data_IF_877638391460
#
_entry.id   IF_877638391460
#
_cell.length_a   1.000
_cell.length_b   1.000
_cell.length_c   1.000
_cell.angle_alpha   90.00
_cell.angle_beta   90.00
_cell.angle_gamma   90.00
#
_symmetry.space_group_name_H-M   'P 1'
#
loop_
_entity.id
_entity.type
_entity.pdbx_description
1 polymer ?
#
# COMPACT_ATOMS: atom_id res chain seq x y z
N UNK A 1 -45.61 19.12 55.25
CA UNK A 1 -45.46 18.73 53.64
C UNK A 1 -44.60 19.51 52.68
N UNK A 2 -44.72 21.01 52.90
CA UNK A 2 -44.45 22.16 52.18
C UNK A 2 -42.57 21.74 51.93
N UNK A 3 -41.92 21.86 53.37
CA UNK A 3 -40.51 21.57 53.38
C UNK A 3 -40.15 20.42 52.63
N UNK A 4 -40.52 19.52 52.39
CA UNK A 4 -40.34 17.91 51.91
C UNK A 4 -40.75 18.60 50.18
N UNK A 5 -41.18 19.15 49.73
CA UNK A 5 -41.55 19.60 47.96
C UNK A 5 -40.63 20.77 47.94
N UNK A 6 -40.20 21.13 48.64
CA UNK A 6 -39.12 22.41 47.90
C UNK A 6 -37.17 21.48 47.94
N UNK A 7 -37.11 20.57 48.36
CA UNK A 7 -35.81 19.87 48.56
C UNK A 7 -35.95 19.06 46.80
N UNK A 8 -36.93 18.48 47.16
CA UNK A 8 -37.14 17.36 45.98
C UNK A 8 -36.86 18.48 44.67
N UNK A 9 -37.64 19.52 44.49
CA UNK A 9 -37.91 20.38 43.10
C UNK A 9 -35.78 20.91 43.40
N UNK A 10 -35.67 21.47 44.37
CA UNK A 10 -34.13 21.49 44.00
C UNK A 10 -32.80 20.74 43.09
N UNK A 11 -32.78 19.44 43.94
CA UNK A 11 -32.42 18.29 43.39
C UNK A 11 -32.67 18.15 42.24
N UNK A 12 -34.03 18.45 41.00
CA UNK A 12 -34.56 17.87 40.21
C UNK A 12 -33.63 18.89 38.99
N UNK A 13 -33.32 19.94 39.59
CA UNK A 13 -32.73 21.71 38.93
C UNK A 13 -31.08 21.18 38.60
N UNK A 14 -30.76 20.80 39.32
CA UNK A 14 -28.89 20.19 39.91
C UNK A 14 -28.53 19.05 38.51
N UNK A 15 -29.49 18.27 37.98
CA UNK A 15 -28.90 17.12 37.03
C UNK A 15 -29.29 17.38 35.50
N UNK A 16 -29.97 19.00 35.55
CA UNK A 16 -30.11 19.25 33.93
C UNK A 16 -29.10 20.26 33.55
N UNK A 17 -27.36 20.38 34.23
CA UNK A 17 -26.31 21.20 33.93
C UNK A 17 -25.45 20.52 33.43
N UNK A 18 -25.25 18.81 32.93
CA UNK A 18 -24.59 18.09 32.48
C UNK A 18 -24.31 18.09 31.06
N UNK A 19 -25.05 18.59 30.10
CA UNK A 19 -25.35 18.62 28.76
C UNK A 19 -25.03 19.48 27.39
N UNK A 20 -24.02 20.57 28.06
CA UNK A 20 -23.25 21.33 27.10
C UNK A 20 -21.37 20.64 27.36
N UNK A 21 -20.96 19.96 27.31
CA UNK A 21 -19.50 19.17 26.55
C UNK A 21 -19.89 19.37 24.83
N UNK A 22 -19.64 20.82 25.06
CA UNK A 22 -19.32 21.25 23.81
C UNK A 22 -17.92 20.72 23.31
N UNK A 23 -18.03 19.41 22.75
CA UNK A 23 -16.34 18.77 22.48
C UNK A 23 -15.34 19.65 21.66
N UNK A 24 -15.08 20.89 21.85
CA UNK A 24 -13.94 22.01 21.51
C UNK A 24 -13.36 20.94 20.94
N UNK A 25 -12.89 20.69 19.43
CA UNK A 25 -12.13 20.10 18.37
C UNK A 25 -11.10 20.74 18.78
N UNK A 26 -9.99 20.05 19.70
CA UNK A 26 -9.11 20.18 20.09
C UNK A 26 -8.56 20.09 18.81
N UNK A 27 -7.52 21.15 17.84
CA UNK A 27 -6.83 20.50 17.18
C UNK A 27 -5.81 20.23 17.57
N UNK A 28 -5.34 19.60 18.55
CA UNK A 28 -3.90 19.25 19.12
C UNK A 28 -3.59 19.04 18.15
N UNK A 29 -2.80 19.69 17.82
CA UNK A 29 -1.61 19.64 16.98
C UNK A 29 -0.84 18.26 17.33
N UNK A 30 -1.18 17.43 16.38
CA UNK A 30 -0.79 16.03 16.91
C UNK A 30 0.64 15.56 17.41
N UNK A 31 0.89 15.34 18.94
CA UNK A 31 1.77 15.42 19.03
C UNK A 31 2.80 14.40 18.40
N UNK A 32 3.20 14.52 17.71
CA UNK A 32 4.54 13.08 17.40
C UNK A 32 4.61 12.64 17.96
N UNK A 33 4.19 11.37 18.61
CA UNK A 33 4.83 10.11 19.37
C UNK A 33 5.82 9.56 18.40
N UNK A 34 6.84 9.91 18.77
CA UNK A 34 8.27 9.16 18.54
C UNK A 34 8.86 7.97 19.04
N UNK A 35 7.26 7.29 19.38
CA UNK A 35 7.34 5.85 19.75
C UNK A 35 7.90 4.80 18.74
N UNK A 36 7.94 3.29 19.38
CA UNK A 36 8.04 2.48 18.32
C UNK A 36 6.19 1.94 17.63
N UNK A 37 5.56 2.56 17.02
CA UNK A 37 4.12 2.46 16.91
C UNK A 37 3.91 1.39 16.20
N UNK A 38 5.42 0.84 15.37
CA UNK A 38 5.44 -0.18 14.78
C UNK A 38 4.13 -0.40 13.21
N UNK A 39 3.35 0.89 13.01
CA UNK A 39 2.31 0.65 12.24
C UNK A 39 2.69 1.09 10.50
N UNK A 40 4.12 1.48 10.70
CA UNK A 40 4.96 2.19 9.15
C UNK A 40 6.06 1.09 8.78
N UNK A 41 6.03 0.01 9.52
CA UNK A 41 7.03 -0.62 9.51
C UNK A 41 7.18 -2.39 9.57
N UNK A 42 7.24 -3.52 8.81
CA UNK A 42 7.42 -4.82 9.20
C UNK A 42 8.72 -5.42 8.69
N UNK A 43 9.59 -6.36 9.29
CA UNK A 43 10.51 -7.36 8.85
C UNK A 43 10.03 -8.44 8.03
N UNK A 44 10.57 -8.33 7.25
CA UNK A 44 10.39 -9.94 6.17
C UNK A 44 11.49 -10.54 5.60
N UNK A 45 11.53 -12.19 5.50
CA UNK A 45 12.67 -12.97 5.09
C UNK A 45 13.05 -12.66 3.79
N UNK A 46 14.31 -12.90 3.68
CA UNK A 46 15.03 -12.48 2.05
C UNK A 46 15.78 -10.92 2.29
N UNK A 47 16.07 -11.06 0.81
CA UNK A 47 16.78 -9.86 0.49
C UNK A 47 16.04 -8.67 0.23
N UNK A 48 16.60 -7.06 0.47
CA UNK A 48 15.99 -5.87 0.02
C UNK A 48 15.04 -5.75 -1.80
N UNK A 49 15.69 -6.31 -2.82
CA UNK A 49 15.39 -6.91 -3.63
C UNK A 49 13.59 -7.42 -3.70
N UNK A 50 14.09 -8.18 -2.99
CA UNK A 50 12.38 -9.27 -3.15
C UNK A 50 11.59 -8.77 -2.20
N UNK A 51 11.68 -8.27 -1.39
CA UNK A 51 11.02 -8.14 -0.36
C UNK A 51 10.26 -6.64 -0.95
N UNK A 52 10.82 -5.31 -1.79
CA UNK A 52 10.71 -4.35 -2.66
C UNK A 52 9.52 -4.86 -3.89
N UNK A 53 10.23 -5.82 -4.78
CA UNK A 53 9.54 -6.30 -5.93
C UNK A 53 7.47 -6.93 -5.38
N UNK A 54 7.82 -7.69 -4.20
CA UNK A 54 6.53 -8.35 -3.32
C UNK A 54 5.59 -6.96 -2.89
N UNK A 55 6.82 -6.34 -2.67
CA UNK A 55 5.41 -4.63 -2.25
C UNK A 55 5.02 -3.87 -3.10
N UNK A 56 6.04 -4.19 -4.45
CA UNK A 56 5.23 -3.31 -5.79
C UNK A 56 4.43 -4.18 -6.32
N UNK A 57 4.22 -5.88 -6.33
CA UNK A 57 2.92 -6.91 -6.85
C UNK A 57 1.66 -6.04 -5.73
N UNK A 58 1.95 -5.61 -4.49
CA UNK A 58 1.34 -5.79 -3.65
C UNK A 58 0.38 -4.43 -4.15
N UNK A 59 1.20 -3.14 -4.55
CA UNK A 59 0.95 -2.30 -4.52
C UNK A 59 -0.36 -2.26 -5.53
N UNK A 60 0.20 -3.29 -7.05
CA UNK A 60 -0.43 -3.05 -8.47
C UNK A 60 -1.58 -4.19 -7.84
N UNK A 61 -1.80 -5.08 -6.75
CA UNK A 61 -3.10 -5.92 -7.06
C UNK A 61 -3.80 -5.07 -6.35
N UNK A 62 -3.29 -3.70 -5.65
CA UNK A 62 -4.77 -3.04 -4.95
C UNK A 62 -4.75 -1.92 -5.87
N UNK A 63 -4.28 -1.75 -7.56
CA UNK A 63 -4.26 -0.83 -8.60
C UNK A 63 -3.58 0.46 -8.41
N UNK A 64 -3.17 0.55 -7.50
CA UNK A 64 -1.97 1.76 -7.07
C UNK A 64 -1.19 1.70 -8.73
N UNK A 65 -1.14 2.98 -9.52
CA UNK A 65 0.02 2.44 -10.41
C UNK A 65 1.12 3.29 -10.16
N UNK A 66 1.73 2.58 -10.78
CA UNK A 66 3.93 2.99 -9.97
C UNK A 66 3.87 4.03 -10.98
N UNK A 67 4.81 5.08 -9.66
CA UNK A 67 5.47 6.32 -10.51
C UNK A 67 6.51 6.56 -10.53
N UNK A 68 6.98 5.75 -9.30
CA UNK A 68 8.80 5.55 -9.17
C UNK A 68 8.96 4.21 -9.01
N UNK A 69 10.05 3.83 -9.32
CA UNK A 69 10.33 1.99 -8.88
C UNK A 69 12.00 2.24 -8.96
N UNK A 70 12.98 1.93 -8.08
CA UNK A 70 14.34 1.45 -8.05
C UNK A 70 13.82 0.10 -7.21
N UNK A 71 15.26 -0.30 -6.93
CA UNK A 71 15.61 -1.86 -6.11
C UNK A 71 15.00 -1.81 -4.68
N UNK A 72 15.23 -0.45 -4.10
CA UNK A 72 14.88 -0.68 -2.83
C UNK A 72 13.60 0.48 -2.47
N UNK A 73 13.32 1.24 -3.53
CA UNK A 73 12.18 2.20 -3.08
C UNK A 73 10.91 2.10 -4.06
N UNK A 74 9.84 1.83 -3.88
CA UNK A 74 8.63 1.98 -4.59
C UNK A 74 7.78 3.27 -4.43
N UNK A 75 7.07 3.60 -5.71
CA UNK A 75 6.31 4.95 -4.96
C UNK A 75 5.08 4.23 -6.27
N UNK A 76 4.14 4.83 -5.53
CA UNK A 76 2.39 4.40 -6.13
C UNK A 76 1.71 5.01 -5.97
N UNK A 77 0.88 5.75 -6.45
CA UNK A 77 -0.27 6.48 -6.86
C UNK A 77 -1.72 5.89 -6.98
N UNK A 78 -2.95 5.92 -6.09
CA UNK A 78 -3.73 5.60 -6.44
C UNK A 78 -4.86 7.38 -6.16
N UNK A 79 -6.05 6.98 -7.41
CA UNK A 79 -6.82 7.73 -7.24
C UNK A 79 -8.44 7.55 -7.21
N UNK A 80 -8.89 8.00 -6.22
CA UNK A 80 -9.93 8.03 -6.12
C UNK A 80 -10.94 9.05 -6.11
N UNK A 81 -12.65 8.58 -6.32
CA UNK A 81 -13.65 9.88 -6.80
C UNK A 81 -14.54 9.68 -5.99
N UNK A 82 -14.93 9.48 -4.57
CA UNK A 82 -16.27 9.50 -3.85
C UNK A 82 -17.72 10.21 -4.66
N UNK A 83 -17.30 10.93 -4.79
CA UNK A 83 -18.83 12.34 -5.06
C UNK A 83 -17.92 12.40 -6.60
N UNK A 84 -18.99 13.22 -7.58
CA UNK A 84 -18.08 13.64 -8.75
C UNK A 84 -17.72 15.38 -8.35
N UNK A 85 -17.70 15.67 -7.46
CA UNK A 85 -16.43 16.80 -6.67
C UNK A 85 -15.57 16.90 -5.67
N UNK A 86 -15.63 15.61 -5.54
CA UNK A 86 -14.43 15.37 -4.21
C UNK A 86 -13.30 14.43 -4.92
N UNK A 87 -11.72 14.56 -5.43
CA UNK A 87 -11.00 13.97 -5.60
C UNK A 87 -10.19 13.79 -4.62
N UNK A 88 -9.59 12.03 -4.79
CA UNK A 88 -8.81 12.19 -3.25
C UNK A 88 -7.76 11.28 -4.31
N UNK A 89 -6.36 11.28 -4.11
CA UNK A 89 -5.16 10.83 -4.39
C UNK A 89 -4.45 10.21 -2.88
N UNK A 90 -4.14 9.00 -3.24
CA UNK A 90 -3.31 8.16 -2.02
C UNK A 90 -1.90 7.74 -2.80
N UNK A 91 -0.83 8.99 -2.42
CA UNK A 91 0.75 8.66 -2.56
C UNK A 91 1.14 7.68 -1.57
N UNK A 92 1.40 6.81 -1.68
CA UNK A 92 2.32 5.16 -1.45
C UNK A 92 3.65 5.08 -1.50
N UNK A 93 4.49 5.24 -0.53
CA UNK A 93 6.04 5.26 -0.41
C UNK A 93 6.08 4.21 0.33
N UNK A 94 7.11 3.26 -0.63
CA UNK A 94 7.80 1.93 0.03
C UNK A 94 9.28 2.34 0.34
N UNK A 95 10.17 2.00 1.50
CA UNK A 95 11.35 1.46 1.36
C UNK A 95 11.80 0.48 1.86
N UNK A 96 12.45 -0.47 1.38
CA UNK A 96 12.99 -1.65 1.89
C UNK A 96 14.57 -1.35 2.26
N UNK A 97 15.27 -1.38 3.23
CA UNK A 97 16.56 -1.84 3.75
C UNK A 97 16.87 -3.01 4.63
N UNK A 98 18.21 -3.71 4.12
CA UNK A 98 18.68 -4.83 4.48
C UNK A 98 18.67 -4.26 6.16
N UNK A 99 18.58 -5.31 7.26
CA UNK A 99 18.85 -4.99 8.79
C UNK A 99 20.03 -4.86 8.97
N UNK A 100 20.84 -5.53 8.32
CA UNK A 100 22.19 -5.54 8.52
C UNK A 100 23.30 -6.80 7.56
N UNK A 101 24.09 -6.36 6.89
CA UNK A 101 25.10 -6.75 5.91
C UNK A 101 24.98 -8.54 6.20
N UNK A 102 24.49 -9.02 5.62
CA UNK A 102 24.52 -10.64 5.21
C UNK A 102 23.42 -10.78 6.41
N UNK A 103 22.73 -10.50 6.96
CA UNK A 103 21.05 -11.08 7.39
C UNK A 103 19.80 -11.28 6.11
N UNK A 104 19.67 -12.62 6.31
CA UNK A 104 18.66 -12.57 5.56
C UNK A 104 17.24 -12.12 5.96
N UNK A 105 17.26 -10.92 6.17
CA UNK A 105 16.02 -10.30 6.67
C UNK A 105 16.42 -9.03 6.10
N UNK A 106 15.20 -8.63 5.44
CA UNK A 106 14.90 -6.63 5.09
C UNK A 106 13.63 -6.45 5.99
N UNK A 107 13.75 -5.32 6.59
CA UNK A 107 12.53 -4.18 6.90
C UNK A 107 12.22 -3.41 5.82
N UNK A 108 10.89 -3.33 5.78
CA UNK A 108 10.14 -2.43 4.88
C UNK A 108 9.32 -1.51 5.61
N UNK A 109 9.90 -0.33 5.20
CA UNK A 109 9.06 1.21 5.65
C UNK A 109 8.19 1.50 4.43
N UNK A 110 6.64 2.01 5.10
CA UNK A 110 5.74 2.28 4.65
C UNK A 110 4.89 3.59 5.32
N UNK A 111 4.76 4.66 3.94
CA UNK A 111 3.96 5.52 4.31
C UNK A 111 3.02 5.87 2.96
N UNK A 112 1.92 6.13 4.02
CA UNK A 112 1.00 6.69 2.91
C UNK A 112 0.25 8.33 2.92
N UNK A 113 0.25 9.02 1.94
CA UNK A 113 0.11 10.41 1.93
C UNK A 113 -1.58 10.33 1.97
N UNK A 114 -2.88 10.53 1.72
CA UNK A 114 -3.84 11.39 0.84
C UNK A 114 -4.13 12.83 0.94
N UNK A 115 -4.10 13.28 -0.41
CA UNK A 115 -4.49 14.72 -0.79
C UNK A 115 -6.22 14.60 -1.30
N UNK A 116 -6.43 15.58 -0.67
CA UNK A 116 -7.94 15.93 -0.85
C UNK A 116 -7.85 17.04 -2.00
N UNK A 117 -9.02 17.12 -2.57
CA UNK A 117 -9.28 18.22 -3.68
C UNK A 117 -10.65 18.60 -4.00
N UNK A 118 -11.24 19.29 -3.38
CA UNK A 118 -12.56 19.85 -3.47
C UNK A 118 -12.62 20.69 -5.31
N UNK A 119 -13.74 21.00 -5.76
CA UNK A 119 -13.92 22.08 -7.01
C UNK A 119 -14.36 23.07 -6.59
N UNK A 120 -13.78 24.47 -6.82
CA UNK A 120 -14.01 25.47 -6.29
C UNK A 120 -14.69 26.28 -7.55
N UNK A 121 -16.01 26.51 -7.27
CA UNK A 121 -16.80 26.91 -8.00
C UNK A 121 -16.91 28.24 -8.52
N UNK A 122 -16.19 29.16 -9.21
CA UNK A 122 -15.99 30.75 -9.34
C UNK A 122 -17.30 30.77 -10.38
N UNK A 123 -18.28 32.40 -10.12
CA UNK A 123 -19.41 32.45 -10.98
C UNK A 123 -18.86 33.90 -11.18
N UNK A 124 -18.05 34.20 -12.45
CA UNK A 124 -17.86 35.37 -13.31
C UNK A 124 -18.61 35.52 -13.82
N UNK A 125 -19.56 36.66 -13.82
CA UNK A 125 -20.53 37.60 -14.35
C UNK A 125 -19.87 38.86 -14.93
N UNK A 126 -19.95 38.69 -16.31
CA UNK A 126 -19.56 39.94 -17.36
C UNK A 126 -20.89 40.92 -17.43
N UNK A 127 -20.87 42.30 -16.79
CA UNK A 127 -21.66 43.16 -17.03
C UNK A 127 -21.30 43.98 -17.85
N UNK A 128 -22.00 44.18 -19.34
CA UNK A 128 -22.12 44.84 -20.35
C UNK A 128 -22.77 46.09 -19.61
N UNK A 129 -22.11 47.41 -19.54
CA UNK A 129 -22.28 48.63 -19.80
C UNK A 129 -23.49 49.43 -20.61
N UNK A 130 -24.27 49.49 -20.64
CA UNK A 130 -25.25 50.13 -21.68
C UNK A 130 -25.25 51.73 -21.35
N UNK A 131 -24.49 52.75 -21.74
CA UNK A 131 -25.03 53.94 -21.05
C UNK A 131 -26.63 54.35 -21.75
N UNK A 132 -27.39 55.10 -21.08
CA UNK A 132 -28.57 55.94 -21.48
C UNK A 132 -29.97 54.97 -21.19
N UNK A 133 -29.35 53.26 -20.84
CA UNK A 133 -31.03 52.46 -20.26
C UNK A 133 -31.15 51.44 -19.48
N UNK A 134 -29.98 51.49 -18.70
CA UNK A 134 -29.66 50.66 -17.49
C UNK A 134 -29.33 49.06 -17.80
N UNK A 135 -28.12 48.67 -16.80
CA UNK A 135 -27.38 47.50 -17.22
C UNK A 135 -28.51 46.45 -17.50
N UNK A 136 -28.05 45.40 -18.59
CA UNK A 136 -28.44 43.53 -18.64
C UNK A 136 -27.51 43.19 -18.30
N UNK A 137 -27.63 42.69 -17.25
CA UNK A 137 -26.52 41.30 -16.94
C UNK A 137 -26.95 39.68 -17.56
N UNK A 138 -26.55 39.85 -18.71
CA UNK A 138 -26.74 38.30 -18.75
C UNK A 138 -25.94 36.97 -18.31
N UNK A 139 -26.20 36.59 -17.67
CA UNK A 139 -25.22 35.14 -17.05
C UNK A 139 -24.81 34.30 -18.47
N UNK A 140 -24.12 34.76 -18.61
CA UNK A 140 -22.95 33.76 -19.52
C UNK A 140 -21.44 33.68 -18.76
N UNK A 141 -21.62 33.01 -17.64
CA UNK A 141 -20.78 32.80 -16.93
C UNK A 141 -19.98 31.32 -17.21
N UNK A 142 -18.84 31.57 -17.90
CA UNK A 142 -17.91 29.91 -17.92
C UNK A 142 -17.73 29.63 -16.37
N UNK A 143 -18.42 28.18 -15.96
CA UNK A 143 -17.97 28.30 -14.49
C UNK A 143 -16.95 27.56 -14.30
N UNK A 144 -15.87 28.04 -14.20
CA UNK A 144 -14.46 27.60 -13.96
C UNK A 144 -14.55 26.76 -13.02
N UNK A 145 -14.35 25.36 -12.96
CA UNK A 145 -14.32 24.31 -12.08
C UNK A 145 -12.43 24.35 -11.45
N UNK A 146 -12.06 24.79 -10.25
CA UNK A 146 -10.81 24.20 -10.34
C UNK A 146 -10.78 23.31 -8.80
N UNK A 147 -9.81 22.59 -9.32
CA UNK A 147 -9.09 21.58 -7.64
C UNK A 147 -8.41 22.85 -7.00
N UNK A 148 -8.92 22.69 -6.07
CA UNK A 148 -7.72 23.10 -4.63
C UNK A 148 -7.97 22.17 -3.73
N UNK A 149 -6.63 21.76 -3.53
CA UNK A 149 -6.06 21.06 -2.13
C UNK A 149 -6.46 21.62 -1.37
N UNK A 150 -7.33 20.57 -0.69
CA UNK A 150 -8.04 21.51 0.91
C UNK A 150 -7.82 20.03 1.68
N UNK A 151 -6.98 19.63 1.77
CA UNK A 151 -6.40 18.57 3.09
C UNK A 151 -5.09 17.61 2.26
N UNK A 152 -4.15 17.36 3.25
CA UNK A 152 -3.01 16.53 2.59
C UNK A 152 -2.66 15.68 4.29
N UNK A 153 -2.76 14.74 4.49
CA UNK A 153 -2.65 13.84 5.52
C UNK A 153 -2.35 12.57 5.48
N UNK A 154 -0.81 12.24 6.42
CA UNK A 154 -0.73 10.99 6.51
C UNK A 154 -1.24 9.92 7.09
N UNK A 155 -1.75 8.90 6.79
CA UNK A 155 -2.95 8.05 6.60
C UNK A 155 -2.48 7.14 7.92
N UNK A 156 -3.08 7.32 9.63
CA UNK A 156 -2.39 6.95 10.81
C UNK A 156 -2.61 5.40 10.84
N UNK A 157 -4.10 4.81 10.10
CA UNK A 157 -4.46 3.82 10.60
C UNK A 157 -3.58 2.17 10.48
N UNK A 158 -3.23 1.62 11.28
CA UNK A 158 -2.69 0.28 11.61
C UNK A 158 -3.16 -0.74 10.56
N UNK A 159 -4.41 -0.81 10.77
CA UNK A 159 -5.04 -1.54 9.42
C UNK A 159 -4.56 -1.50 8.15
N UNK A 160 -4.41 -0.13 7.68
CA UNK A 160 -3.79 -0.12 6.33
C UNK A 160 -3.04 -0.84 5.92
N UNK A 161 -1.69 -0.03 6.95
CA UNK A 161 -0.64 -0.64 6.57
C UNK A 161 -0.23 -2.15 7.20
N UNK A 162 -1.17 -3.32 7.82
CA UNK A 162 -1.35 -4.03 8.42
C UNK A 162 -1.57 -5.31 6.87
N UNK A 163 -2.79 -4.38 6.42
CA UNK A 163 -3.31 -5.19 4.92
C UNK A 163 -2.00 -5.40 3.80
N UNK A 164 -1.52 -4.43 3.80
CA UNK A 164 -0.11 -4.05 2.85
C UNK A 164 0.60 -4.99 3.10
N UNK A 165 0.85 -5.18 4.25
CA UNK A 165 2.10 -5.86 4.65
C UNK A 165 1.72 -7.42 4.23
N UNK A 166 0.80 -8.04 4.93
CA UNK A 166 -0.10 -9.40 4.41
C UNK A 166 0.37 -9.44 3.27
N UNK A 167 -0.07 -8.45 2.03
CA UNK A 167 0.01 -8.22 0.68
C UNK A 167 1.50 -9.22 0.19
N UNK A 168 2.32 -8.30 1.20
CA UNK A 168 3.85 -8.46 0.50
C UNK A 168 4.27 -9.99 1.07
N UNK A 169 3.84 -10.32 2.36
CA UNK A 169 3.96 -11.28 2.87
C UNK A 169 3.51 -12.65 1.81
N UNK A 170 2.18 -12.49 1.19
CA UNK A 170 1.62 -13.39 0.39
C UNK A 170 2.59 -13.54 -1.42
N UNK A 171 2.85 -12.36 -1.65
CA UNK A 171 3.83 -12.15 -2.34
C UNK A 171 5.58 -12.36 -2.52
N UNK A 172 5.90 -12.87 -1.43
CA UNK A 172 7.20 -13.15 -0.97
C UNK A 172 7.14 -14.84 -0.83
N UNK A 173 5.36 -15.39 -0.43
CA UNK A 173 6.09 -16.51 -0.36
C UNK A 173 5.40 -17.20 -1.76
N UNK A 174 4.91 -16.71 -2.41
CA UNK A 174 4.41 -17.00 -4.22
C UNK A 174 5.52 -16.70 -4.75
N UNK A 175 6.79 -16.57 -4.18
CA UNK A 175 7.90 -16.81 -5.34
C UNK A 175 8.40 -17.73 -4.76
N UNK A 176 8.14 -18.78 -3.52
CA UNK A 176 8.63 -20.32 -3.46
C UNK A 176 7.88 -21.25 -3.90
N UNK A 177 6.73 -21.06 -4.65
CA UNK A 177 5.54 -22.39 -5.37
C UNK A 177 6.99 -22.49 -6.63
N UNK A 178 7.79 -23.79 -6.12
CA UNK A 178 8.30 -24.34 -7.71
C UNK A 178 7.66 -24.29 -8.73
N UNK A 179 7.59 -23.77 -9.77
CA UNK A 179 7.25 -23.99 -11.16
C UNK A 179 8.28 -25.40 -11.66
N UNK A 180 8.54 -26.32 -10.69
CA UNK A 180 8.52 -27.66 -11.76
C UNK A 180 7.49 -28.79 -11.51
N UNK A 181 7.54 -28.92 -13.06
CA UNK A 181 6.44 -30.43 -13.65
C UNK A 181 7.21 -31.61 -12.24
N UNK A 182 5.96 -31.68 -11.62
CA UNK A 182 5.90 -32.92 -11.06
C UNK A 182 7.01 -34.35 -12.05
N UNK A 183 7.85 -34.91 -11.55
CA UNK A 183 8.70 -35.84 -12.83
C UNK A 183 7.62 -37.03 -12.66
N UNK A 184 7.12 -37.18 -13.78
CA UNK A 184 6.30 -38.12 -14.48
C UNK A 184 7.51 -39.32 -13.92
N UNK A 185 6.48 -40.33 -12.72
CA UNK A 185 7.59 -41.30 -12.12
C UNK A 185 7.32 -42.99 -13.58
N UNK A 186 8.24 -42.76 -14.02
CA UNK A 186 8.79 -44.03 -14.76
C UNK A 186 8.71 -45.08 -14.16
N UNK A 187 7.88 -45.54 -13.81
CA UNK A 187 8.01 -47.14 -13.02
C UNK A 187 6.36 -48.30 -14.01
N UNK A 188 7.28 -48.79 -14.56
CA UNK A 188 6.95 -50.32 -14.72
C UNK A 188 5.40 -50.82 -16.12
N UNK A 189 6.46 -50.74 -16.79
CA UNK A 189 5.78 -51.98 -17.87
C UNK A 189 7.21 -52.99 -18.70
N UNK A 190 7.64 -53.32 -17.86
CA UNK A 190 8.94 -54.72 -17.69
C UNK A 190 7.13 -55.87 -17.87
N UNK A 191 7.28 -55.86 -19.11
CA UNK A 191 6.55 -57.36 -19.71
C UNK A 191 7.57 -58.42 -20.13
N UNK A 192 8.12 -59.46 -19.45
CA UNK A 192 9.00 -60.44 -20.40
C UNK A 192 8.78 -60.84 -21.84
N UNK A 193 9.36 -60.79 -22.64
CA UNK A 193 9.76 -61.93 -23.41
C UNK A 193 11.24 -61.69 -24.28
N UNK A 194 12.21 -62.68 -24.48
CA UNK A 194 12.45 -64.09 -24.28
C UNK A 194 13.80 -64.18 -25.23
N UNK A 195 14.50 -64.98 -25.12
CA UNK A 195 15.91 -65.06 -26.50
C UNK A 195 16.51 -63.94 -26.74
N UNK A 196 18.22 -64.11 -26.80
CA UNK A 196 18.79 -65.18 -27.44
C UNK A 196 20.42 -65.00 -26.85
N UNK A 197 21.13 -65.95 -26.51
CA UNK A 197 22.13 -65.93 -26.93
C UNK A 197 23.78 -64.89 -25.87
N UNK A 198 24.57 -65.51 -25.96
CA UNK A 198 25.91 -65.97 -25.29
C UNK A 198 27.17 -64.60 -25.59
N UNK A 199 27.85 -65.35 -24.29
CA UNK A 199 29.07 -64.49 -23.67
C UNK A 199 30.19 -64.18 -24.39
N UNK A 200 30.79 -63.26 -24.15
CA UNK A 200 32.27 -62.93 -24.73
C UNK A 200 32.82 -61.35 -24.49
N UNK A 201 33.56 -61.05 -24.00
CA UNK A 201 35.04 -61.40 -23.78
C UNK A 201 35.65 -59.91 -23.49
N UNK A 202 36.10 -59.75 -22.34
CA UNK A 202 37.40 -58.67 -22.09
C UNK A 202 37.47 -57.10 -22.54
N UNK A 203 38.32 -56.23 -22.19
CA UNK A 203 39.38 -56.15 -21.65
C UNK A 203 39.18 -54.37 -21.03
N UNK A 204 39.67 -54.79 -19.66
CA UNK A 204 40.59 -53.43 -18.97
C UNK A 204 41.13 -52.38 -19.88
N UNK A 205 41.68 -51.53 -19.58
CA UNK A 205 42.39 -50.65 -19.94
C UNK A 205 42.17 -48.82 -18.93
N UNK A 206 43.42 -49.47 -18.30
CA UNK A 206 43.24 -48.06 -17.12
C UNK A 206 43.81 -46.80 -17.72
N UNK A 207 44.26 -45.97 -17.03
CA UNK A 207 44.69 -44.92 -16.80
C UNK A 207 45.46 -44.31 -17.66
N UNK A 208 45.38 -42.55 -17.84
CA UNK A 208 45.72 -41.54 -16.59
C UNK A 208 47.46 -41.06 -17.66
N UNK A 209 47.55 -40.05 -17.36
CA UNK A 209 49.02 -39.01 -17.33
C UNK A 209 49.81 -38.37 -18.91
N UNK A 210 49.34 -37.57 -19.17
CA UNK A 210 50.54 -36.60 -19.23
C UNK A 210 51.85 -36.84 -20.19
N UNK A 211 52.62 -35.85 -21.26
CA UNK A 211 53.89 -35.13 -21.55
C UNK A 211 53.45 -34.20 -22.45
N UNK A 212 54.62 -33.00 -22.07
CA UNK A 212 55.29 -32.26 -22.74
C UNK A 212 54.70 -31.11 -23.71
N UNK A 213 55.03 -29.89 -23.59
CA UNK A 213 56.32 -29.54 -23.32
C UNK A 213 56.85 -29.36 -25.05
N UNK A 214 56.97 -28.00 -25.29
CA UNK A 214 58.13 -27.06 -25.92
C UNK A 214 57.42 -25.82 -26.80
N UNK A 215 57.86 -24.79 -26.63
CA UNK A 215 57.83 -23.66 -27.73
C UNK A 215 57.01 -22.75 -26.90
#
# INVERSE_FOLDING_TARGET
MSRRILVLSSLCLSLMLGACSTSSKNAALQHEEFGESGVFTRSFPGTEQSACEAARRALLSQGYVISDWKPAIIKGRRKYQHDAEVHAEIEFNVVCVADSKGSNSTTVFANAVRDRYSLKKSNTSASIGVSALGSVSLPFGSTDDALVKVASETIPTGQFYNQFFDLVERYLDAKTYPNEPEPEKKEAEKKETGSDSKPGAASAGSAEAEHHGDD
#
